data_IF_834803056888
#
_entry.id   IF_834803056888
#
_cell.length_a   1.000
_cell.length_b   1.000
_cell.length_c   1.000
_cell.angle_alpha   90.00
_cell.angle_beta   90.00
_cell.angle_gamma   90.00
#
_symmetry.space_group_name_H-M   'P 1'
#
loop_
_entity.id
_entity.type
_entity.pdbx_description
1 polymer ?
#
# COMPACT_ATOMS: atom_id res chain seq x y z
N UNK A 1 7.83 -25.99 -4.84
CA UNK A 1 7.09 -24.73 -4.61
C UNK A 1 7.16 -23.65 -5.35
N UNK A 2 6.19 -22.56 -5.58
CA UNK A 2 5.88 -21.09 -6.43
C UNK A 2 6.64 -20.44 -6.47
N UNK A 3 7.63 -19.57 -6.87
CA UNK A 3 9.02 -18.90 -6.35
C UNK A 3 7.84 -17.76 -6.36
N UNK A 4 6.38 -17.33 -7.27
CA UNK A 4 5.66 -16.33 -6.95
C UNK A 4 4.59 -15.93 -5.88
N UNK A 5 4.50 -15.13 -5.24
CA UNK A 5 3.46 -15.38 -4.79
C UNK A 5 2.23 -15.17 -4.71
N UNK A 6 1.48 -15.32 -3.84
CA UNK A 6 -0.31 -15.26 -4.45
C UNK A 6 -0.28 -13.83 -4.86
N UNK A 7 -1.41 -13.87 -5.60
CA UNK A 7 -1.47 -12.21 -5.80
C UNK A 7 -2.52 -11.79 -4.74
N UNK A 8 -2.18 -10.67 -4.13
CA UNK A 8 -2.60 -9.93 -2.86
C UNK A 8 -1.65 -8.71 -2.68
N UNK A 9 -1.99 -7.78 -1.91
CA UNK A 9 -0.80 -6.49 -1.25
C UNK A 9 -0.06 -7.68 -0.28
N UNK A 10 1.21 -6.84 -0.78
CA UNK A 10 2.22 -7.82 0.21
C UNK A 10 2.08 -6.87 1.83
N UNK A 11 2.50 -7.53 2.68
CA UNK A 11 2.36 -6.96 4.38
C UNK A 11 2.97 -7.54 4.94
N UNK A 12 4.10 -7.09 5.16
CA UNK A 12 5.17 -7.30 6.30
C UNK A 12 4.77 -7.46 7.30
N UNK A 13 3.95 -7.30 8.19
CA UNK A 13 3.53 -7.47 9.63
C UNK A 13 2.99 -9.12 9.42
N UNK A 14 2.11 -9.34 8.42
CA UNK A 14 1.20 -11.01 8.25
C UNK A 14 2.38 -11.75 7.86
N UNK A 15 3.71 -10.87 7.24
CA UNK A 15 4.82 -12.56 7.00
C UNK A 15 5.51 -11.56 6.74
N UNK A 16 6.93 -11.83 7.23
CA UNK A 16 8.07 -11.09 6.82
C UNK A 16 8.60 -11.84 5.29
N UNK A 17 8.18 -12.82 4.67
CA UNK A 17 8.54 -13.50 3.39
C UNK A 17 7.65 -12.29 2.34
N UNK A 18 6.94 -11.28 3.13
CA UNK A 18 6.65 -10.25 2.11
C UNK A 18 8.03 -9.41 1.77
N UNK A 19 8.68 -9.14 2.37
CA UNK A 19 9.81 -8.21 2.63
C UNK A 19 10.70 -8.62 1.06
N UNK A 20 10.56 -9.81 0.99
CA UNK A 20 11.40 -10.59 -0.01
C UNK A 20 11.15 -10.20 -1.05
N UNK A 21 9.23 -10.00 -1.35
CA UNK A 21 8.29 -9.98 -2.67
C UNK A 21 8.54 -8.68 -3.06
N UNK A 22 9.51 -7.38 -2.34
CA UNK A 22 9.01 -6.17 -2.96
C UNK A 22 10.28 -5.98 -4.59
N UNK A 23 9.53 -6.07 -5.23
CA UNK A 23 10.68 -6.07 -6.56
C UNK A 23 10.64 -4.57 -7.10
N UNK A 24 11.72 -3.73 -7.67
CA UNK A 24 11.61 -2.97 -8.01
C UNK A 24 11.23 -3.21 -9.64
N UNK A 25 9.92 -2.32 -9.72
CA UNK A 25 8.77 -2.60 -10.94
C UNK A 25 8.23 -0.79 -11.14
N UNK A 26 8.04 -0.66 -11.86
CA UNK A 26 7.49 0.93 -12.59
C UNK A 26 8.23 2.37 -11.88
N UNK A 27 7.40 2.50 -11.00
CA UNK A 27 7.90 3.91 -10.36
C UNK A 27 8.40 3.58 -9.03
N UNK A 28 7.67 2.46 -8.10
CA UNK A 28 7.87 1.80 -6.70
C UNK A 28 8.52 2.33 -5.78
N UNK A 29 10.10 2.19 -6.57
CA UNK A 29 11.20 2.42 -6.28
C UNK A 29 11.39 3.80 -6.01
N UNK A 30 11.31 4.58 -6.93
CA UNK A 30 11.14 5.97 -6.84
C UNK A 30 10.52 6.60 -5.72
N UNK A 31 9.37 6.28 -5.65
CA UNK A 31 7.85 6.36 -4.26
C UNK A 31 7.73 5.91 -3.48
N UNK A 32 8.80 5.39 -3.11
CA UNK A 32 9.37 4.81 -2.15
C UNK A 32 10.68 5.39 -1.42
N UNK A 33 11.40 6.00 -2.40
CA UNK A 33 12.71 6.97 -2.13
C UNK A 33 12.06 8.39 -1.70
N UNK A 34 11.30 8.67 -2.37
CA UNK A 34 10.48 9.96 -2.21
C UNK A 34 9.74 10.11 -0.68
N UNK A 35 9.23 9.20 -0.46
CA UNK A 35 8.40 8.95 1.05
C UNK A 35 9.68 9.14 1.71
N UNK A 36 10.80 8.39 1.75
CA UNK A 36 12.12 8.32 2.93
C UNK A 36 12.37 9.68 3.42
N UNK A 37 12.23 10.38 1.40
CA UNK A 37 12.85 11.54 2.29
C UNK A 37 12.08 12.69 2.54
N UNK A 38 10.55 12.73 2.54
CA UNK A 38 9.29 13.31 2.96
C UNK A 38 9.37 13.13 4.68
N UNK A 39 9.51 11.79 4.86
CA UNK A 39 9.43 11.35 5.98
C UNK A 39 10.16 10.54 6.28
N UNK A 40 11.54 11.23 6.86
CA UNK A 40 12.93 10.83 7.30
C UNK A 40 12.88 9.45 8.32
N UNK A 41 12.32 10.22 9.39
CA UNK A 41 11.97 9.20 10.79
C UNK A 41 10.97 9.47 11.48
N UNK A 42 10.25 8.48 12.58
CA UNK A 42 9.40 8.97 13.19
C UNK A 42 9.57 10.11 13.89
N UNK A 43 10.36 10.36 14.28
CA UNK A 43 10.55 11.86 15.46
C UNK A 43 9.84 13.00 14.51
N UNK A 44 10.09 13.40 13.60
CA UNK A 44 9.27 14.48 12.81
C UNK A 44 8.04 15.07 12.67
N UNK A 45 7.35 13.23 13.15
CA UNK A 45 5.42 13.46 13.09
C UNK A 45 5.25 14.07 14.67
N UNK A 46 6.34 13.80 15.23
CA UNK A 46 5.99 14.32 16.68
C UNK A 46 6.13 15.59 16.92
N UNK A 47 6.39 16.29 15.92
CA UNK A 47 6.10 18.20 15.92
C UNK A 47 5.24 18.28 14.94
N UNK A 48 4.86 17.50 13.97
CA UNK A 48 3.64 17.63 12.59
C UNK A 48 3.34 16.34 11.99
N UNK A 49 1.76 15.89 12.52
CA UNK A 49 1.33 15.09 11.44
C UNK A 49 1.27 15.24 10.07
N UNK A 50 1.07 14.47 9.02
CA UNK A 50 1.05 14.37 7.69
C UNK A 50 0.46 13.78 7.22
N UNK A 51 -0.06 13.73 5.55
CA UNK A 51 -1.27 12.74 5.34
C UNK A 51 -0.03 12.39 3.81
N UNK A 52 -0.11 10.95 3.23
CA UNK A 52 0.98 10.85 2.49
C UNK A 52 -0.58 9.87 1.53
N UNK A 53 -0.32 10.60 0.00
CA UNK A 53 -1.70 9.94 -0.80
C UNK A 53 -0.46 8.49 -1.71
N UNK A 54 -1.04 7.46 -1.93
CA UNK A 54 -0.90 6.50 -2.92
C UNK A 54 -1.55 6.85 -4.07
N UNK A 55 -1.20 7.25 -5.50
CA UNK A 55 -2.06 7.27 -6.52
C UNK A 55 -1.56 6.39 -7.69
N UNK A 56 -2.44 6.26 -8.78
CA UNK A 56 -2.12 5.29 -9.50
C UNK A 56 -3.05 4.36 -9.91
N UNK A 57 -3.63 3.56 -10.67
CA UNK A 57 -4.25 2.59 -11.14
C UNK A 57 -4.89 1.29 -10.28
N UNK A 58 -5.74 0.81 -10.88
CA UNK A 58 -6.06 -0.31 -10.11
C UNK A 58 -4.96 -1.79 -10.10
N UNK A 59 -4.95 -2.18 -8.74
CA UNK A 59 -3.74 -3.26 -9.37
C UNK A 59 -2.45 -2.69 -9.45
N UNK A 60 -1.94 -1.62 -9.50
CA UNK A 60 -0.56 -1.07 -9.30
C UNK A 60 0.84 -0.95 -8.20
N UNK A 61 -0.19 -1.42 -6.93
CA UNK A 61 1.36 -2.05 -6.22
C UNK A 61 0.84 -0.97 -4.82
N UNK A 62 -0.07 -0.08 -5.00
CA UNK A 62 -0.04 1.30 -3.78
C UNK A 62 -0.42 0.92 -2.42
N UNK A 63 -1.42 0.27 -2.60
CA UNK A 63 -1.40 -1.00 -0.52
C UNK A 63 0.09 -1.39 -0.25
N UNK A 64 0.51 -2.36 -1.52
CA UNK A 64 1.69 -2.97 -0.76
C UNK A 64 2.77 -1.74 -0.84
N UNK A 65 2.64 -0.57 -1.70
CA UNK A 65 3.75 0.24 -1.33
C UNK A 65 3.49 1.43 0.04
N UNK A 66 2.42 1.40 0.26
CA UNK A 66 2.58 2.25 1.67
C UNK A 66 2.38 0.92 3.06
N UNK A 67 2.39 -0.67 2.79
CA UNK A 67 2.75 -1.15 3.72
C UNK A 67 4.12 -1.14 3.60
N UNK A 68 5.15 -1.35 2.74
CA UNK A 68 6.67 -1.24 2.72
C UNK A 68 7.00 0.20 3.76
N UNK A 69 6.24 1.38 3.35
CA UNK A 69 6.15 2.97 4.00
C UNK A 69 6.36 2.29 5.53
N UNK A 70 5.22 2.19 5.84
CA UNK A 70 4.76 2.10 7.16
C UNK A 70 5.93 0.88 7.73
N UNK A 71 5.97 -0.11 7.31
CA UNK A 71 6.95 -0.94 8.00
C UNK A 71 8.52 -0.66 8.37
N UNK A 72 8.75 0.42 7.05
CA UNK A 72 10.35 1.24 6.95
C UNK A 72 10.03 1.96 8.07
N UNK A 73 9.31 2.73 8.20
CA UNK A 73 9.20 3.48 9.17
C UNK A 73 9.19 3.48 10.79
N UNK A 74 8.34 1.94 10.98
CA UNK A 74 8.65 1.19 12.29
C UNK A 74 9.74 0.62 12.42
N UNK A 75 10.58 0.33 11.14
CA UNK A 75 11.70 -0.42 11.67
C UNK A 75 12.86 0.81 12.10
N UNK A 76 12.70 2.10 11.36
CA UNK A 76 13.49 2.96 12.06
C UNK A 76 12.96 3.99 13.36
N UNK A 77 11.82 3.89 13.61
CA UNK A 77 11.59 4.00 14.71
C UNK A 77 11.92 3.44 16.11
N UNK A 78 12.96 3.31 16.89
CA UNK A 78 13.14 2.59 18.24
C UNK A 78 12.40 2.94 18.95
N UNK A 79 12.77 3.16 20.52
CA UNK A 79 12.15 2.58 21.47
C UNK A 79 11.07 4.10 21.61
N UNK A 80 11.83 5.34 21.14
CA UNK A 80 11.28 6.71 21.42
C UNK A 80 11.36 7.11 19.91
N UNK A 81 10.25 7.86 19.42
CA UNK A 81 9.38 7.46 19.42
C UNK A 81 8.62 5.67 18.99
N UNK A 82 7.90 5.26 19.80
CA UNK A 82 6.94 3.44 19.43
C UNK A 82 6.46 4.37 17.85
N UNK A 83 6.70 3.33 16.75
CA UNK A 83 5.83 3.75 15.68
C UNK A 83 4.91 2.11 15.67
N UNK A 84 3.43 2.56 15.93
CA UNK A 84 2.38 1.75 15.81
C UNK A 84 1.57 1.76 14.73
N UNK A 85 1.06 0.99 13.52
CA UNK A 85 0.74 0.59 12.57
C UNK A 85 -0.54 0.48 12.35
N UNK A 86 -1.55 0.97 11.86
CA UNK A 86 -3.09 1.02 12.12
C UNK A 86 -3.55 0.45 10.54
N UNK A 87 -3.85 -0.57 10.31
CA UNK A 87 -4.15 -1.23 8.90
C UNK A 87 -5.49 -0.96 9.11
N UNK A 88 -6.36 0.01 8.18
CA UNK A 88 -7.42 0.12 8.11
C UNK A 88 -8.29 -0.08 6.54
N UNK A 89 -6.75 -0.43 5.88
CA UNK A 89 -7.42 -0.72 4.41
C UNK A 89 -8.03 -1.64 4.32
N UNK A 90 -9.13 -2.72 5.21
CA UNK A 90 -9.80 -3.57 4.27
C UNK A 90 -10.72 -3.00 4.89
N UNK A 91 -11.58 -1.66 5.66
CA UNK A 91 -12.31 -1.00 6.17
C UNK A 91 -13.31 -0.67 4.69
N UNK A 92 -13.74 -1.52 3.83
CA UNK A 92 -14.97 -0.93 2.83
C UNK A 92 -16.20 -0.83 2.83
N UNK A 93 -16.72 0.36 3.18
CA UNK A 93 -18.19 0.98 3.52
C UNK A 93 -18.71 1.43 2.36
N UNK A 94 -18.82 1.05 1.14
CA UNK A 94 -19.77 1.10 0.66
C UNK A 94 -21.36 1.87 0.40
N UNK A 95 -21.58 2.90 -0.06
CA UNK A 95 -22.84 4.39 0.68
C UNK A 95 -23.13 4.54 1.37
N UNK A 96 -21.85 4.95 2.16
CA UNK A 96 -21.88 5.76 2.96
C UNK A 96 -21.33 7.35 3.06
N UNK A 97 -21.99 8.40 3.24
CA UNK A 97 -21.35 9.93 2.82
C UNK A 97 -19.80 9.83 3.90
N UNK A 98 -19.14 10.61 2.72
CA UNK A 98 -17.91 11.20 3.48
C UNK A 98 -17.50 11.64 5.02
N UNK A 99 -18.54 12.35 5.40
CA UNK A 99 -18.63 12.50 6.84
C UNK A 99 -18.94 11.63 7.69
N UNK A 100 -20.05 10.43 7.49
CA UNK A 100 -20.18 8.84 7.82
C UNK A 100 -18.56 7.86 7.96
N UNK A 101 -17.79 8.16 6.66
CA UNK A 101 -17.03 7.38 6.34
C UNK A 101 -16.04 7.77 7.18
N UNK A 102 -15.51 8.97 7.38
CA UNK A 102 -14.16 9.53 8.61
C UNK A 102 -14.80 9.47 9.74
N UNK A 103 -15.58 9.39 10.17
CA UNK A 103 -16.54 9.01 11.78
C UNK A 103 -16.36 7.84 12.03
N UNK A 104 -16.64 6.98 11.02
CA UNK A 104 -16.17 5.47 11.00
C UNK A 104 -14.55 5.05 11.31
N UNK A 105 -13.91 5.47 10.07
CA UNK A 105 -12.48 5.44 9.83
C UNK A 105 -11.88 6.05 11.60
N UNK A 106 -12.30 7.26 11.96
CA UNK A 106 -11.77 7.87 13.53
C UNK A 106 -12.17 7.16 14.53
N UNK A 107 -13.57 6.30 14.65
CA UNK A 107 -13.65 5.13 15.60
C UNK A 107 -13.32 4.14 15.41
N UNK A 108 -13.18 3.48 14.36
CA UNK A 108 -11.90 2.36 14.52
C UNK A 108 -10.88 2.16 14.61
N UNK A 109 -10.08 3.92 14.25
CA UNK A 109 -9.06 4.07 14.84
C UNK A 109 -8.51 3.98 16.17
N UNK A 110 -9.59 4.59 16.78
CA UNK A 110 -9.67 4.61 18.41
C UNK A 110 -9.79 3.08 19.09
N UNK A 111 -10.49 2.34 18.75
CA UNK A 111 -10.86 0.83 18.87
C UNK A 111 -9.39 0.24 18.39
N UNK A 112 -8.77 0.33 17.48
CA UNK A 112 -7.49 -0.16 17.57
C UNK A 112 -6.32 -0.30 18.43
N UNK A 113 -5.94 1.73 18.35
CA UNK A 113 -5.18 2.05 19.50
C UNK A 113 -5.94 1.51 21.00
N UNK A 114 -7.04 1.12 21.35
CA UNK A 114 -7.22 1.13 22.31
C UNK A 114 -6.98 -0.84 22.98
N UNK A 115 -6.97 -1.23 21.82
CA UNK A 115 -6.67 -2.66 21.49
C UNK A 115 -5.31 -3.64 21.80
N UNK A 116 -3.93 -2.20 21.36
CA UNK A 116 -2.66 -2.07 21.76
C UNK A 116 -2.68 -1.87 23.42
N UNK A 117 -3.41 -1.49 24.42
CA UNK A 117 -3.32 -1.41 25.45
C UNK A 117 -2.31 -0.19 25.89
N UNK A 118 -2.31 1.14 24.94
CA UNK A 118 -1.43 2.09 25.35
C UNK A 118 -2.05 2.84 26.28
N UNK A 119 -3.43 2.92 26.73
CA UNK A 119 -4.36 4.24 27.28
C UNK A 119 -4.88 3.57 28.77
N UNK A 120 -4.52 4.24 30.08
CA UNK A 120 -5.18 3.96 30.96
C UNK A 120 -6.75 3.93 30.90
N UNK A 121 -7.77 3.68 31.91
CA UNK A 121 -8.77 3.70 31.95
C UNK A 121 -9.57 4.47 32.01
N UNK A 122 -8.92 6.12 32.49
CA UNK A 122 -9.68 7.34 32.39
C UNK A 122 -9.57 7.77 30.42
N UNK A 123 -8.22 7.65 30.21
CA UNK A 123 -7.80 8.13 29.08
C UNK A 123 -8.59 7.43 28.03
N UNK A 124 -9.04 5.99 28.32
CA UNK A 124 -10.56 5.42 27.48
C UNK A 124 -11.04 6.07 27.56
N UNK A 125 -11.95 6.14 28.31
CA UNK A 125 -13.33 7.18 28.81
C UNK A 125 -13.59 8.20 28.36
N UNK A 126 -12.73 8.83 28.04
CA UNK A 126 -12.37 10.31 27.57
C UNK A 126 -12.59 10.12 25.78
N UNK A 127 -11.57 8.91 25.35
CA UNK A 127 -11.62 8.81 23.87
C UNK A 127 -12.89 8.18 23.24
N UNK A 128 -14.07 7.40 24.00
CA UNK A 128 -14.99 6.86 24.01
C UNK A 128 -15.90 7.69 23.62
N UNK A 129 -16.00 8.47 24.90
CA UNK A 129 -17.26 9.76 25.22
C UNK A 129 -16.81 10.80 23.98
N UNK A 130 -15.91 11.13 23.23
CA UNK A 130 -15.46 11.53 21.89
C UNK A 130 -15.57 10.86 20.53
N UNK A 131 -15.16 9.93 20.26
CA UNK A 131 -15.11 8.91 19.43
C UNK A 131 -16.09 9.13 18.01
N UNK A 132 -17.15 9.57 18.09
CA UNK A 132 -18.32 9.90 17.17
C UNK A 132 -17.80 11.61 16.54
N UNK A 133 -17.52 12.01 17.66
CA UNK A 133 -16.75 13.72 16.64
C UNK A 133 -15.12 13.67 16.16
N UNK A 134 -14.55 13.11 15.17
CA UNK A 134 -13.42 13.31 14.60
C UNK A 134 -12.40 14.55 15.34
N UNK A 135 -13.22 15.95 15.11
CA UNK A 135 -12.71 16.87 15.62
C UNK A 135 -12.17 17.03 16.78
N UNK A 136 -13.03 16.50 17.58
CA UNK A 136 -12.83 16.09 19.30
C UNK A 136 -11.66 15.02 19.73
N UNK A 137 -11.99 13.82 18.82
CA UNK A 137 -11.36 12.65 19.14
C UNK A 137 -9.92 12.81 18.71
N UNK A 138 -9.16 13.18 18.07
CA UNK A 138 -8.05 13.45 17.24
C UNK A 138 -7.33 14.29 17.86
N UNK A 139 -7.74 15.54 18.04
CA UNK A 139 -7.19 16.38 18.96
C UNK A 139 -6.33 15.45 20.24
N UNK A 140 -7.59 14.83 21.39
CA UNK A 140 -7.23 14.07 22.26
C UNK A 140 -6.28 13.05 22.18
N UNK A 141 -6.42 12.11 21.28
CA UNK A 141 -5.54 11.28 20.84
C UNK A 141 -4.25 11.22 20.47
N UNK A 142 -4.31 12.61 19.64
CA UNK A 142 -2.74 12.89 19.77
C UNK A 142 -1.99 13.22 20.94
N UNK A 143 -2.64 14.01 21.70
CA UNK A 143 -2.05 14.34 23.08
C UNK A 143 -1.44 12.64 23.84
N UNK A 144 -2.77 11.68 23.51
CA UNK A 144 -2.09 10.97 24.38
C UNK A 144 -1.40 10.04 23.68
N UNK A 145 -1.19 9.32 22.33
CA UNK A 145 -0.08 9.23 21.88
C UNK A 145 1.25 10.04 21.98
N UNK A 146 1.22 11.36 22.27
CA UNK A 146 2.28 12.11 23.00
C UNK A 146 2.82 11.56 23.71
N UNK A 147 1.89 11.67 25.21
CA UNK A 147 2.63 11.44 26.40
C UNK A 147 2.87 9.71 26.28
N UNK A 148 2.65 8.80 25.79
CA UNK A 148 3.31 7.61 25.63
C UNK A 148 4.35 7.16 24.92
N UNK A 149 4.67 8.43 23.93
CA UNK A 149 5.69 8.55 23.24
C UNK A 149 5.38 7.52 21.47
N UNK A 150 4.44 7.91 21.33
CA UNK A 150 3.53 6.63 20.13
C UNK A 150 3.30 8.04 19.13
N UNK A 151 3.81 7.27 17.71
CA UNK A 151 3.47 7.66 16.52
C UNK A 151 2.11 6.66 16.11
N UNK A 152 1.31 6.89 15.51
CA UNK A 152 0.48 6.18 14.79
C UNK A 152 0.36 6.31 13.40
N UNK A 153 0.53 5.11 13.18
CA UNK A 153 0.78 5.21 11.40
C UNK A 153 -0.50 4.51 11.05
N UNK A 154 -1.47 5.42 10.31
CA UNK A 154 -2.61 5.06 9.91
C UNK A 154 -3.09 4.60 8.08
N UNK A 155 -3.02 3.79 7.74
CA UNK A 155 -3.36 3.18 6.14
C UNK A 155 -5.11 3.10 5.87
N UNK A 156 -5.34 4.43 5.91
CA UNK A 156 -6.99 4.31 5.68
C UNK A 156 -7.66 3.56 3.95
N UNK A 157 -8.39 3.42 4.08
CA UNK A 157 -9.41 2.63 3.27
C UNK A 157 -8.97 3.45 1.86
N UNK A 158 -9.42 2.83 0.68
CA UNK A 158 -8.85 3.08 -0.81
C UNK A 158 -10.79 4.24 -0.46
N UNK A 159 -9.90 5.43 -1.50
CA UNK A 159 -10.72 6.79 -1.40
C UNK A 159 -11.19 6.74 -2.81
N UNK A 160 -12.28 7.15 -3.21
CA UNK A 160 -12.94 7.80 -4.61
C UNK A 160 -12.72 8.79 -4.40
N UNK A 161 -13.05 9.55 -3.66
CA UNK A 161 -13.36 11.13 -3.02
C UNK A 161 -12.63 11.61 -3.16
N UNK A 162 -12.02 13.04 -3.17
CA UNK A 162 -10.67 13.94 -2.79
C UNK A 162 -11.33 14.53 -1.64
N UNK A 163 -12.61 14.89 -1.15
CA UNK A 163 -13.01 15.54 -0.26
C UNK A 163 -12.69 14.63 1.30
N UNK A 164 -12.72 13.43 0.95
CA UNK A 164 -12.21 12.45 2.19
C UNK A 164 -10.96 12.49 2.47
N UNK A 165 -9.77 12.51 1.68
CA UNK A 165 -8.34 12.81 1.86
C UNK A 165 -8.72 13.88 2.21
N UNK A 166 -8.76 15.21 2.01
CA UNK A 166 -9.18 16.33 2.20
C UNK A 166 -9.62 16.65 3.63
N UNK A 167 -10.81 15.66 4.14
CA UNK A 167 -10.98 15.55 5.98
C UNK A 167 -9.74 15.28 6.47
N UNK A 168 -9.88 14.26 5.94
CA UNK A 168 -7.92 13.47 6.71
C UNK A 168 -6.49 14.62 7.10
N UNK A 169 -6.73 15.09 5.94
CA UNK A 169 -5.63 16.40 6.21
C UNK A 169 -5.96 17.54 6.89
N UNK A 170 -7.46 17.92 6.90
CA UNK A 170 -7.53 18.95 8.17
C UNK A 170 -7.57 17.88 9.52
N UNK A 171 -7.73 17.03 9.58
CA UNK A 171 -7.98 16.29 11.03
C UNK A 171 -6.63 15.84 11.39
N UNK A 172 -5.46 15.71 10.17
CA UNK A 172 -4.47 15.26 11.06
C UNK A 172 -3.64 16.22 12.36
N UNK A 173 -3.75 15.07 13.01
CA UNK A 173 -2.52 16.03 14.29
C UNK A 173 -1.15 15.52 14.47
N UNK A 174 -0.31 16.32 15.47
CA UNK A 174 1.35 15.61 15.45
C UNK A 174 0.76 14.20 15.90
N UNK A 175 2.19 13.36 15.72
CA UNK A 175 2.28 11.67 16.45
C UNK A 175 0.93 11.06 15.51
N UNK A 176 0.48 11.44 14.44
CA UNK A 176 -0.32 10.67 13.29
C UNK A 176 -0.13 10.90 12.23
N UNK A 177 0.63 9.63 11.20
CA UNK A 177 0.84 9.77 9.92
C UNK A 177 -0.64 9.06 8.88
N UNK A 178 -1.29 9.60 8.39
CA UNK A 178 -2.60 9.13 7.51
C UNK A 178 -1.51 8.61 5.97
N UNK A 179 -2.04 7.49 5.90
CA UNK A 179 -1.63 7.56 4.17
C UNK A 179 -2.77 6.78 3.93
N UNK A 180 -3.46 7.63 2.87
CA UNK A 180 -4.69 7.37 1.67
C UNK A 180 -4.11 6.82 0.11
N UNK A 181 -4.82 6.10 -0.15
CA UNK A 181 -4.84 5.27 -1.95
C UNK A 181 -6.22 5.74 -2.57
N UNK A 182 -5.51 6.32 -3.57
CA UNK A 182 -6.72 6.27 -4.90
C UNK A 182 -6.53 6.12 -6.29
N UNK A 183 -7.29 5.27 -6.85
CA UNK A 183 -7.36 4.81 -8.10
C UNK A 183 -7.33 6.02 -9.50
N UNK A 184 -8.05 7.00 -9.25
CA UNK A 184 -8.46 7.94 -9.48
C UNK A 184 -7.43 9.24 -9.99
N UNK A 185 -6.66 9.84 -10.80
CA UNK A 185 -5.83 10.96 -11.32
C UNK A 185 -6.60 11.86 -10.78
N UNK A 186 -8.05 12.15 -11.14
CA UNK A 186 -8.52 13.82 -10.84
C UNK A 186 -8.45 13.50 -9.47
N UNK A 187 -8.77 12.93 -8.16
CA UNK A 187 -8.62 12.75 -7.04
C UNK A 187 -7.47 13.42 -6.80
N UNK A 188 -5.95 12.47 -7.15
CA UNK A 188 -5.07 12.85 -7.01
C UNK A 188 -4.36 13.98 -7.52
N UNK A 189 -4.90 14.95 -8.25
CA UNK A 189 -4.77 16.39 -8.78
C UNK A 189 -5.44 17.17 -8.26
N UNK A 190 -7.05 16.57 -7.45
CA UNK A 190 -7.74 17.71 -6.93
C UNK A 190 -6.74 17.97 -5.55
N UNK A 191 -6.13 16.83 -4.97
CA UNK A 191 -5.69 16.99 -3.44
C UNK A 191 -4.40 17.77 -3.57
N UNK A 192 -3.51 17.39 -4.53
CA UNK A 192 -2.48 17.99 -4.66
C UNK A 192 -2.28 19.72 -5.25
N UNK A 193 -3.19 19.91 -5.82
CA UNK A 193 -3.53 21.47 -5.94
C UNK A 193 -4.17 22.41 -4.91
N UNK A 194 -5.03 21.29 -3.95
CA UNK A 194 -5.98 21.98 -2.63
C UNK A 194 -5.16 21.75 -1.16
N UNK A 195 -3.69 20.94 -1.40
CA UNK A 195 -2.80 20.56 0.14
C UNK A 195 -1.62 20.60 -0.79
N UNK A 196 -1.25 22.05 -1.71
CA UNK A 196 0.13 22.07 -2.02
C UNK A 196 1.09 22.30 -1.27
N UNK A 197 2.35 22.57 -1.41
CA UNK A 197 3.91 23.35 -0.69
C UNK A 197 3.44 24.56 0.32
N UNK A 198 2.21 25.49 -0.25
CA UNK A 198 1.70 26.33 0.97
C UNK A 198 0.52 25.93 1.66
N UNK A 199 -0.23 24.68 1.64
CA UNK A 199 -0.83 24.43 2.35
C UNK A 199 -0.65 24.66 4.29
N UNK A 200 -1.48 24.60 4.98
CA UNK A 200 -1.00 23.84 6.49
C UNK A 200 -0.76 22.51 6.48
N UNK A 201 -1.31 22.19 5.91
CA UNK A 201 -0.81 20.49 5.89
C UNK A 201 -0.75 19.94 4.42
N UNK A 202 0.90 19.97 3.86
CA UNK A 202 0.80 20.20 2.83
C UNK A 202 0.55 18.12 2.57
N UNK A 203 0.52 17.71 1.48
CA UNK A 203 0.29 16.31 1.30
C UNK A 203 1.52 15.47 0.60
N UNK A 204 2.09 14.97 0.79
CA UNK A 204 3.28 13.76 0.26
C UNK A 204 2.76 13.21 -1.02
N UNK A 205 2.89 12.92 -2.24
CA UNK A 205 2.11 11.99 -3.14
C UNK A 205 3.27 11.05 -3.91
N UNK A 206 2.78 10.00 -3.33
CA UNK A 206 3.36 8.89 -4.19
C UNK A 206 2.65 8.19 -5.27
N UNK A 207 3.53 8.60 -6.41
CA UNK A 207 2.88 7.72 -7.58
C UNK A 207 3.40 6.41 -8.22
N UNK A 208 2.62 5.75 -8.21
CA UNK A 208 2.80 4.07 -8.86
C UNK A 208 1.87 4.09 -10.40
N UNK A 209 2.54 3.24 -11.53
CA UNK A 209 1.88 3.33 -12.63
C UNK A 209 1.77 1.82 -13.23
N UNK A 210 1.56 1.83 -14.51
CA UNK A 210 1.57 0.30 -15.22
C UNK A 210 3.07 -0.09 -15.52
N UNK A 211 3.00 -1.59 -15.69
CA UNK A 211 4.78 -1.64 -15.80
C UNK A 211 4.85 -1.05 -17.23
N UNK A 212 6.48 -1.17 -17.45
CA UNK A 212 7.03 -1.16 -18.36
C UNK A 212 7.44 -2.22 -19.20
N UNK A 213 7.99 -2.76 -20.32
CA UNK A 213 8.08 -3.81 -21.00
C UNK A 213 9.42 -4.71 -19.82
N UNK A 214 10.44 -3.42 -19.61
CA UNK A 214 11.26 -4.13 -19.26
C UNK A 214 11.37 -4.77 -17.39
N UNK A 215 10.27 -4.35 -16.52
CA UNK A 215 9.30 -4.63 -15.51
C UNK A 215 9.18 -6.15 -15.44
N UNK A 216 8.56 -6.30 -16.63
CA UNK A 216 8.38 -8.20 -16.52
C UNK A 216 9.25 -8.89 -16.24
N UNK A 217 10.41 -8.79 -17.15
CA UNK A 217 11.73 -9.54 -16.78
C UNK A 217 12.27 -9.42 -15.68
N UNK A 218 12.34 -7.61 -15.24
CA UNK A 218 12.94 -7.77 -13.75
C UNK A 218 11.97 -8.25 -12.25
N UNK A 219 10.86 -7.95 -12.43
CA UNK A 219 9.73 -8.83 -12.00
C UNK A 219 10.54 -10.13 -11.82
N UNK A 220 10.48 -10.93 -13.22
CA UNK A 220 10.60 -12.81 -12.38
C UNK A 220 11.61 -13.25 -12.25
N UNK A 221 12.87 -12.16 -12.78
CA UNK A 221 14.70 -12.38 -12.34
C UNK A 221 14.80 -11.98 -10.62
N UNK A 222 14.11 -11.45 -10.46
CA UNK A 222 14.02 -10.98 -9.00
C UNK A 222 13.50 -12.40 -7.67
N UNK A 223 12.55 -12.49 -8.36
CA UNK A 223 12.24 -13.70 -7.61
C UNK A 223 12.84 -15.48 -7.92
N UNK A 224 13.13 -15.35 -8.99
CA UNK A 224 13.88 -17.30 -8.91
C UNK A 224 15.51 -16.71 -8.56
N UNK A 225 16.19 -15.48 -8.38
CA UNK A 225 17.13 -15.47 -8.52
C UNK A 225 17.68 -15.82 -6.62
N UNK A 226 16.15 -15.02 -5.89
CA UNK A 226 15.95 -15.48 -3.98
C UNK A 226 15.86 -16.84 -4.16
N UNK A 227 15.66 -17.81 -5.17
CA UNK A 227 14.90 -19.18 -4.40
C UNK A 227 15.76 -20.15 -5.96
N UNK A 228 17.22 -19.81 -5.76
CA UNK A 228 18.23 -20.82 -6.69
C UNK A 228 18.12 -22.11 -6.03
N UNK A 229 17.19 -22.81 -5.27
CA UNK A 229 16.89 -24.12 -4.52
C UNK A 229 15.67 -24.50 -4.90
N UNK A 230 15.05 -24.01 -5.80
CA UNK A 230 14.11 -24.48 -6.04
C UNK A 230 13.90 -24.74 -7.78
N UNK A 231 13.50 -26.27 -8.13
CA UNK A 231 13.53 -26.30 -9.36
C UNK A 231 12.24 -25.92 -10.02
N UNK A 232 12.59 -24.78 -10.95
CA UNK A 232 11.30 -24.43 -12.01
C UNK A 232 11.46 -24.39 -12.95
N UNK A 233 10.63 -23.93 -13.78
CA UNK A 233 10.36 -23.66 -15.31
C UNK A 233 11.40 -23.19 -15.67
N UNK A 234 12.10 -23.15 -16.76
CA UNK A 234 13.05 -22.06 -17.09
C UNK A 234 12.13 -20.99 -18.07
N UNK A 235 12.12 -19.44 -17.82
CA UNK A 235 11.85 -18.41 -18.46
C UNK A 235 12.47 -17.68 -19.10
N UNK A 236 12.60 -16.70 -20.78
CA UNK A 236 14.00 -16.17 -21.03
C UNK A 236 13.69 -14.84 -20.77
N UNK A 237 14.59 -13.48 -21.09
CA UNK A 237 14.14 -12.31 -20.76
C UNK A 237 13.31 -11.94 -22.04
N UNK A 238 13.77 -12.45 -23.17
CA UNK A 238 12.96 -11.84 -24.50
C UNK A 238 11.55 -12.92 -24.37
N UNK A 239 11.12 -13.92 -23.84
CA UNK A 239 9.48 -14.03 -23.61
C UNK A 239 9.05 -13.08 -22.61
N UNK A 240 9.34 -12.84 -21.48
CA UNK A 240 9.04 -11.93 -20.17
C UNK A 240 8.26 -10.58 -21.18
N UNK A 241 9.38 -9.84 -22.29
CA UNK A 241 9.58 -8.57 -22.80
C UNK A 241 8.22 -8.92 -23.67
N UNK A 242 8.03 -10.06 -24.18
CA UNK A 242 7.20 -10.24 -25.64
C UNK A 242 5.95 -10.28 -24.83
N UNK A 243 5.90 -10.91 -23.58
CA UNK A 243 4.36 -11.06 -23.02
C UNK A 243 3.67 -9.73 -22.29
N UNK A 244 5.07 -8.85 -21.97
CA UNK A 244 4.45 -7.02 -21.23
C UNK A 244 4.05 -6.46 -22.45
N UNK A 245 4.59 -6.54 -23.81
CA UNK A 245 4.84 -5.97 -24.98
C UNK A 245 3.27 -6.07 -25.81
N UNK A 246 3.26 -7.10 -25.67
CA UNK A 246 2.14 -7.68 -26.45
C UNK A 246 0.57 -7.31 -25.58
N UNK A 247 0.83 -7.24 -24.29
CA UNK A 247 -0.14 -7.02 -23.04
C UNK A 247 -0.59 -5.35 -22.90
N UNK A 248 0.46 -4.51 -23.18
CA UNK A 248 0.97 -3.36 -23.45
C UNK A 248 -0.13 -2.65 -24.30
N UNK A 249 0.56 -3.13 -25.46
CA UNK A 249 0.26 -3.02 -27.47
C UNK A 249 -1.45 -3.61 -27.34
N UNK A 250 -1.80 -4.75 -26.58
CA UNK A 250 -3.52 -4.99 -26.88
C UNK A 250 -4.23 -4.37 -26.07
N UNK A 251 -3.67 -3.69 -24.71
CA UNK A 251 -5.24 -3.72 -23.51
C UNK A 251 -4.96 -2.55 -23.07
N UNK A 252 -3.62 -1.43 -23.71
CA UNK A 252 -3.36 -0.39 -23.08
C UNK A 252 -2.65 -0.05 -21.71
N UNK A 253 -2.09 -1.16 -21.25
CA UNK A 253 -1.49 -1.22 -20.34
C UNK A 253 -1.13 -2.94 -19.33
N UNK A 254 -0.07 -3.21 -18.40
CA UNK A 254 -0.18 -4.38 -17.53
C UNK A 254 0.24 -3.62 -16.03
N UNK A 255 -0.25 -4.48 -15.02
CA UNK A 255 -0.04 -4.04 -13.74
C UNK A 255 0.34 -4.82 -12.64
N UNK A 256 1.23 -4.64 -12.30
CA UNK A 256 1.80 -5.86 -10.88
C UNK A 256 1.11 -6.67 -10.67
N UNK A 257 0.07 -6.48 -10.40
CA UNK A 257 -1.59 -7.54 -9.77
C UNK A 257 -1.80 -8.32 -10.89
N UNK A 258 -1.62 -7.72 -12.38
CA UNK A 258 -2.42 -8.86 -13.35
C UNK A 258 -0.66 -9.74 -13.64
N UNK A 259 0.91 -9.15 -13.54
CA UNK A 259 1.81 -9.36 -13.80
C UNK A 259 2.00 -10.86 -12.62
N UNK A 260 2.13 -10.55 -11.41
CA UNK A 260 1.49 -11.72 -10.61
C UNK A 260 0.59 -13.11 -10.41
N UNK A 261 -0.53 -12.08 -10.94
CA UNK A 261 -1.70 -13.32 -10.88
C UNK A 261 -0.86 -14.43 -12.56
N UNK A 262 -0.94 -13.56 -13.37
CA UNK A 262 -0.47 -14.54 -14.42
C UNK A 262 0.97 -15.64 -14.21
N UNK A 263 2.02 -14.67 -13.55
CA UNK A 263 3.06 -15.86 -13.01
C UNK A 263 2.38 -16.67 -12.40
N UNK A 264 1.74 -16.54 -11.16
CA UNK A 264 1.76 -17.33 -10.19
C UNK A 264 1.12 -18.37 -10.69
N UNK A 265 -0.19 -18.19 -11.20
CA UNK A 265 -0.46 -19.39 -12.20
C UNK A 265 -0.30 -19.99 -12.92
N UNK A 266 0.79 -19.31 -14.19
CA UNK A 266 1.21 -20.62 -15.12
C UNK A 266 2.18 -21.15 -14.83
N UNK A 267 3.19 -20.48 -13.39
CA UNK A 267 4.10 -21.50 -12.84
C UNK A 267 3.81 -22.58 -11.87
N UNK A 268 2.10 -22.65 -11.73
CA UNK A 268 1.47 -23.83 -10.37
C UNK A 268 1.20 -24.71 -11.55
N UNK A 269 0.63 -24.35 -12.56
CA UNK A 269 0.52 -25.55 -14.08
C UNK A 269 1.50 -26.12 -14.31
N UNK A 270 2.54 -25.52 -14.72
CA UNK A 270 3.66 -25.40 -15.06
C UNK A 270 4.68 -26.86 -14.33
N UNK A 271 4.33 -26.06 -12.71
CA UNK A 271 5.38 -27.14 -11.54
C UNK A 271 4.57 -28.36 -11.54
N UNK A 272 3.65 -28.43 -11.80
CA UNK A 272 2.37 -29.28 -11.53
C UNK A 272 2.60 -30.17 -12.39
N UNK A 273 2.96 -30.21 -14.22
CA UNK A 273 2.88 -30.41 -15.39
C UNK A 273 4.71 -31.14 -15.69
N UNK A 274 5.61 -30.52 -14.60
CA UNK A 274 7.11 -31.03 -14.45
C UNK A 274 7.45 -30.23 -15.93
N UNK A 275 6.94 -29.25 -16.28
CA UNK A 275 7.58 -28.57 -17.50
C UNK A 275 8.96 -27.81 -16.99
N UNK A 276 9.48 -27.98 -17.96
CA UNK A 276 11.21 -27.88 -17.99
C UNK A 276 11.69 -26.28 -18.24
N UNK A 277 10.64 -25.66 -19.36
CA UNK A 277 10.25 -24.12 -19.94
C UNK A 277 9.06 -23.91 -20.24
N UNK A 278 9.14 -22.96 -20.13
CA UNK A 278 7.40 -21.85 -20.66
C UNK A 278 8.30 -20.43 -21.73
N UNK A 279 7.30 -20.64 -22.63
CA UNK A 279 7.76 -19.90 -23.71
C UNK A 279 6.51 -18.91 -24.11
N UNK A 280 6.26 -17.84 -24.98
CA UNK A 280 5.56 -17.41 -25.12
C UNK A 280 4.20 -17.50 -25.53
N UNK A 281 3.99 -19.08 -25.88
CA UNK A 281 2.76 -19.82 -26.30
C UNK A 281 2.27 -20.20 -25.26
N UNK A 282 2.73 -20.73 -24.06
CA UNK A 282 2.55 -20.99 -22.97
C UNK A 282 1.67 -19.63 -21.84
N UNK A 283 2.41 -18.61 -21.83
CA UNK A 283 1.98 -17.46 -21.98
C UNK A 283 0.21 -16.76 -22.29
N UNK A 284 0.16 -17.21 -23.38
CA UNK A 284 -0.88 -16.82 -24.51
C UNK A 284 -2.03 -18.02 -24.17
N UNK A 285 -1.84 -18.64 -24.25
CA UNK A 285 -2.60 -20.42 -23.89
C UNK A 285 -3.25 -19.93 -22.32
N UNK A 286 -2.59 -19.74 -21.70
CA UNK A 286 -3.02 -19.46 -20.31
C UNK A 286 -3.75 -18.07 -20.18
N UNK A 287 -3.87 -16.85 -20.91
CA UNK A 287 -4.18 -15.94 -20.95
C UNK A 287 -6.06 -15.92 -21.13
N UNK A 288 -5.60 -17.31 -22.65
CA UNK A 288 -6.93 -17.77 -23.03
C UNK A 288 -8.33 -18.49 -22.26
N UNK A 289 -7.55 -19.41 -21.83
CA UNK A 289 -7.84 -20.21 -20.78
C UNK A 289 -8.83 -19.69 -19.60
N UNK A 290 -7.81 -17.98 -18.87
CA UNK A 290 -7.91 -18.05 -17.50
C UNK A 290 -9.39 -16.79 -18.08
N UNK A 291 -9.14 -16.27 -19.17
CA UNK A 291 -10.66 -15.32 -19.72
C UNK A 291 -12.10 -15.83 -19.87
N UNK A 292 -11.87 -17.24 -20.29
CA UNK A 292 -12.78 -18.44 -20.63
C UNK A 292 -13.25 -18.26 -18.72
N UNK A 293 -12.59 -18.59 -17.59
CA UNK A 293 -13.56 -18.55 -17.00
C UNK A 293 -14.30 -17.51 -15.30
N UNK A 294 -14.22 -16.18 -16.77
CA UNK A 294 -14.82 -15.17 -16.20
C UNK A 294 -16.02 -14.59 -16.49
#
# INVERSE_FOLDING_TARGET
MNPFPRPGPLCPWESSEHLAHYATVDHTEDAFTAFKAAVPDAAGLTGRGRVVLASGGSGCGKTSLMHRCAHWLQEQGGADPRVIIVDLTPDDRKGADTEQRVRHICARLSDELESEGLFGAEQLAVLRDRRDDPYQALPVLSKYLGNEKVVAVVLLPPSDLAEEVLRFADLVRKNVLFFAETAYDHVAHKCARMLGPGSPTPIEQLQVGQLKVEDGWGYVHHHLTRRPDLRVPAVTEQTMRTVVEKRISGAGGMTVKELQTLLHGIFQEALAAAAPTLEFRDFADYYIRSARLI
#
